data_IF_543934558784
#
_entry.id   IF_543934558784
#
_cell.length_a   1.000
_cell.length_b   1.000
_cell.length_c   1.000
_cell.angle_alpha   90.00
_cell.angle_beta   90.00
_cell.angle_gamma   90.00
#
_symmetry.space_group_name_H-M   'P 1'
#
loop_
_entity.id
_entity.type
_entity.pdbx_description
1 polymer ?
#
# COMPACT_ATOMS: atom_id res chain seq x y z
N UNK A 1 24.75 -21.35 22.15
CA UNK A 1 23.35 -21.61 22.57
C UNK A 1 22.52 -20.19 21.89
N UNK A 2 21.91 -20.33 20.90
CA UNK A 2 20.86 -19.47 19.17
C UNK A 2 20.29 -18.97 20.37
N UNK A 3 19.72 -18.07 20.38
CA UNK A 3 19.14 -17.09 21.01
C UNK A 3 17.63 -17.45 20.13
N UNK A 4 16.63 -18.24 20.29
CA UNK A 4 15.95 -18.09 19.47
C UNK A 4 14.58 -17.06 19.45
N UNK A 5 14.52 -16.15 18.62
CA UNK A 5 13.71 -15.38 18.33
C UNK A 5 12.84 -16.18 17.64
N UNK A 6 11.46 -16.43 18.41
CA UNK A 6 10.72 -16.78 17.63
C UNK A 6 10.07 -16.29 16.54
N UNK A 7 10.12 -15.74 15.01
CA UNK A 7 9.90 -15.58 13.97
C UNK A 7 8.27 -15.38 14.68
N UNK A 8 7.32 -14.01 14.95
CA UNK A 8 6.16 -14.20 15.12
C UNK A 8 6.29 -14.03 13.76
N UNK A 9 4.92 -14.75 13.08
CA UNK A 9 4.35 -14.56 12.01
C UNK A 9 3.91 -13.14 11.78
N UNK A 10 3.68 -12.46 10.60
CA UNK A 10 3.61 -11.38 10.82
C UNK A 10 2.02 -11.51 10.01
N UNK A 11 1.15 -10.54 11.23
CA UNK A 11 0.26 -10.33 10.95
C UNK A 11 -0.79 -9.35 9.96
N UNK A 12 -1.37 -9.82 9.03
CA UNK A 12 -2.17 -8.74 7.91
C UNK A 12 -3.69 -8.64 8.55
N UNK A 13 -4.22 -8.27 8.01
CA UNK A 13 -5.70 -7.51 8.31
C UNK A 13 -6.20 -7.23 6.89
N UNK A 14 -7.27 -8.01 6.29
CA UNK A 14 -8.14 -7.83 4.62
C UNK A 14 -9.33 -7.22 5.28
N UNK A 15 -10.15 -6.50 4.57
CA UNK A 15 -11.26 -5.90 4.45
C UNK A 15 -11.63 -6.35 3.29
N UNK A 16 -12.93 -6.88 2.45
CA UNK A 16 -13.37 -7.15 1.40
C UNK A 16 -15.04 -7.65 1.72
N UNK A 17 -16.17 -6.86 0.91
CA UNK A 17 -16.98 -7.38 1.35
C UNK A 17 -17.73 -9.23 0.55
N UNK A 18 -16.96 -9.26 -0.78
CA UNK A 18 -16.94 -10.70 -1.36
C UNK A 18 -16.05 -11.75 -0.20
N UNK A 19 -17.36 -12.59 0.26
CA UNK A 19 -16.66 -13.61 1.20
C UNK A 19 -15.70 -14.54 0.26
N UNK A 20 -16.01 -15.22 -0.81
CA UNK A 20 -14.94 -16.07 -1.66
C UNK A 20 -13.81 -15.42 -1.79
N UNK A 21 -13.73 -13.71 -2.25
CA UNK A 21 -12.15 -13.27 -2.18
C UNK A 21 -11.62 -13.39 -0.83
N UNK A 22 -12.54 -12.81 0.11
CA UNK A 22 -11.79 -13.16 1.43
C UNK A 22 -11.36 -14.61 2.04
N UNK A 23 -11.59 -15.11 1.68
CA UNK A 23 -11.39 -17.14 1.81
C UNK A 23 -10.04 -17.14 1.11
N UNK A 24 -10.04 -17.20 -0.60
CA UNK A 24 -8.88 -17.05 -1.31
C UNK A 24 -7.40 -16.43 -0.49
N UNK A 25 -8.09 -15.32 -0.69
CA UNK A 25 -6.74 -14.53 -0.18
C UNK A 25 -6.00 -14.66 1.25
N UNK A 26 -7.22 -15.27 2.35
CA UNK A 26 -6.84 -15.88 3.94
C UNK A 26 -5.79 -16.84 3.32
N UNK A 27 -6.37 -18.27 2.43
CA UNK A 27 -5.92 -18.91 2.21
C UNK A 27 -4.15 -18.98 1.76
N UNK A 28 -4.40 -18.12 0.36
CA UNK A 28 -2.85 -17.85 -0.16
C UNK A 28 -2.31 -17.40 0.87
N UNK A 29 -2.56 -16.22 1.59
CA UNK A 29 -1.35 -15.29 2.37
C UNK A 29 -0.81 -16.34 3.67
N UNK A 30 -2.02 -17.29 4.31
CA UNK A 30 -2.01 -18.60 5.48
C UNK A 30 -0.64 -19.01 4.96
N UNK A 31 -1.04 -19.98 3.73
CA UNK A 31 0.20 -20.41 3.01
C UNK A 31 1.76 -20.30 2.86
N UNK A 32 1.73 -19.03 2.69
CA UNK A 32 2.95 -17.96 2.68
C UNK A 32 3.79 -17.57 4.07
N UNK A 33 2.66 -17.91 5.03
CA UNK A 33 3.24 -18.16 6.42
C UNK A 33 2.92 -16.73 7.43
N UNK A 34 1.58 -16.01 6.59
CA UNK A 34 1.33 -14.74 7.44
C UNK A 34 0.31 -15.03 8.16
N UNK A 35 0.14 -14.48 9.83
CA UNK A 35 -1.18 -14.79 10.05
C UNK A 35 -2.24 -13.78 9.79
N UNK A 36 -3.45 -14.27 9.37
CA UNK A 36 -4.18 -13.28 8.73
C UNK A 36 -5.29 -13.06 9.04
N UNK A 37 -6.11 -12.17 9.45
CA UNK A 37 -7.62 -11.81 9.91
C UNK A 37 -8.48 -11.13 8.67
N UNK A 38 -9.62 -11.79 8.92
CA UNK A 38 -10.31 -11.39 7.54
C UNK A 38 -11.70 -10.77 8.19
N UNK A 39 -12.05 -9.45 7.59
CA UNK A 39 -13.09 -8.36 7.80
C UNK A 39 -14.24 -8.56 6.96
N UNK A 40 -15.54 -8.05 7.02
CA UNK A 40 -16.43 -8.38 5.82
C UNK A 40 -16.28 -6.41 5.74
N UNK A 41 -16.22 -5.81 6.40
CA UNK A 41 -15.81 -4.64 6.42
C UNK A 41 -14.79 -3.45 6.75
N UNK A 42 -14.65 -2.47 6.21
CA UNK A 42 -13.41 -1.58 6.30
C UNK A 42 -13.83 -0.90 8.23
N UNK A 43 -14.63 -0.30 8.63
CA UNK A 43 -15.35 -0.23 9.99
C UNK A 43 -14.92 -1.31 11.11
N UNK A 44 -15.17 -2.08 10.79
CA UNK A 44 -14.70 -3.24 11.79
C UNK A 44 -13.18 -3.38 11.84
N UNK A 45 -12.37 -3.66 10.31
CA UNK A 45 -11.13 -3.80 10.52
C UNK A 45 -10.67 -2.88 11.33
N UNK A 46 -11.16 -1.09 11.28
CA UNK A 46 -10.35 -0.15 11.34
C UNK A 46 -10.49 0.25 13.22
N UNK A 47 -11.76 -0.59 13.64
CA UNK A 47 -12.25 -0.68 15.32
C UNK A 47 -11.01 -1.81 15.59
N UNK A 48 -10.81 -2.85 15.08
CA UNK A 48 -9.82 -4.06 15.96
C UNK A 48 -8.90 -3.24 15.49
N UNK A 49 -8.42 -2.51 14.12
CA UNK A 49 -6.63 -2.24 14.48
C UNK A 49 -6.20 -1.20 15.32
N UNK A 50 -7.77 -0.07 15.61
CA UNK A 50 -6.93 0.50 17.35
C UNK A 50 -7.22 0.15 18.25
N UNK A 51 -7.20 -0.95 18.63
CA UNK A 51 -7.08 -1.78 19.77
C UNK A 51 -6.08 -2.66 19.75
N UNK A 52 -5.82 -3.53 18.47
CA UNK A 52 -4.57 -4.92 18.13
C UNK A 52 -4.12 -4.49 16.66
N UNK A 53 -3.12 -3.56 16.67
CA UNK A 53 -2.53 -3.08 15.56
C UNK A 53 -1.61 -4.65 14.75
N UNK A 54 -2.19 -4.35 13.56
CA UNK A 54 -1.27 -5.54 12.82
C UNK A 54 0.05 -4.92 11.65
N UNK A 55 0.77 -5.97 10.98
CA UNK A 55 1.47 -5.30 10.37
C UNK A 55 1.39 -4.76 9.19
N UNK A 56 0.46 -5.09 8.64
CA UNK A 56 -0.12 -5.01 6.81
C UNK A 56 -1.53 -4.78 6.77
N UNK A 57 -2.04 -4.15 6.39
CA UNK A 57 -3.83 -3.86 5.60
C UNK A 57 -3.85 -3.70 4.41
N UNK A 58 -4.78 -5.03 3.83
CA UNK A 58 -5.20 -5.32 2.75
C UNK A 58 -6.34 -4.31 2.58
N UNK A 59 -6.95 -3.68 2.18
CA UNK A 59 -8.27 -3.11 1.64
C UNK A 59 -9.18 -2.71 0.26
N UNK A 60 -10.21 -3.46 0.26
CA UNK A 60 -11.16 -3.37 -0.92
C UNK A 60 -11.64 -1.80 -0.90
N UNK A 61 -11.40 -0.92 -2.04
CA UNK A 61 -12.48 -0.27 -2.55
C UNK A 61 -13.61 -0.24 -2.62
N UNK A 62 -14.23 -0.64 -2.51
CA UNK A 62 -15.31 -1.18 -3.31
C UNK A 62 -16.37 -1.92 -2.04
N UNK A 63 -16.63 -1.50 -0.83
CA UNK A 63 -17.44 -1.96 0.38
C UNK A 63 -18.60 -1.11 0.89
N UNK A 64 -19.46 -1.85 1.00
CA UNK A 64 -20.57 -1.01 2.15
C UNK A 64 -19.97 -0.61 2.94
N UNK A 65 -21.02 0.69 3.59
CA UNK A 65 -20.35 1.37 4.41
C UNK A 65 -19.23 2.45 4.83
N UNK A 66 -18.29 2.52 5.12
CA UNK A 66 -17.04 3.30 4.65
C UNK A 66 -16.27 2.70 3.32
N UNK A 67 -16.17 3.24 2.40
CA UNK A 67 -15.23 2.72 1.53
C UNK A 67 -13.84 2.60 1.80
N UNK A 68 -12.98 1.51 1.01
CA UNK A 68 -11.60 1.19 1.55
C UNK A 68 -10.38 2.54 1.51
N UNK A 69 -10.96 3.58 0.78
CA UNK A 69 -10.28 4.92 0.29
C UNK A 69 -10.83 5.29 2.05
N UNK A 70 -11.18 5.51 2.51
CA UNK A 70 -11.83 6.28 3.50
C UNK A 70 -11.13 6.02 4.89
N UNK A 71 -11.23 4.30 4.86
CA UNK A 71 -10.55 3.92 6.15
C UNK A 71 -8.86 3.93 5.80
N UNK A 72 -8.84 4.10 4.54
CA UNK A 72 -7.11 4.02 4.53
C UNK A 72 -6.97 5.53 4.67
N UNK A 73 -7.55 6.68 4.75
CA UNK A 73 -7.62 8.24 5.36
C UNK A 73 -7.55 7.84 6.65
N UNK A 74 -8.36 7.18 7.58
CA UNK A 74 -8.20 6.90 8.95
C UNK A 74 -7.02 6.39 9.49
N UNK A 75 -6.68 5.70 9.18
CA UNK A 75 -5.63 4.66 8.85
C UNK A 75 -4.39 5.79 9.22
N UNK A 76 -4.17 6.03 8.21
CA UNK A 76 -3.21 7.08 8.35
C UNK A 76 -3.20 8.35 8.73
N UNK A 77 -4.12 8.70 9.84
CA UNK A 77 -4.50 9.58 10.70
C UNK A 77 -3.77 8.70 12.45
N UNK A 78 -3.38 7.77 12.35
CA UNK A 78 -3.10 6.92 13.68
C UNK A 78 -1.77 5.87 13.39
N UNK A 79 -1.57 5.83 12.02
CA UNK A 79 -0.52 4.29 11.87
C UNK A 79 0.23 4.87 10.46
N UNK A 80 1.40 4.37 10.64
CA UNK A 80 2.32 4.12 9.50
C UNK A 80 2.62 2.78 8.77
N UNK A 81 1.62 1.79 9.12
CA UNK A 81 1.15 0.34 8.64
C UNK A 81 1.16 0.65 7.47
N UNK A 82 1.50 -0.38 6.57
CA UNK A 82 1.63 -0.69 5.37
C UNK A 82 0.55 -0.89 4.49
N UNK A 83 -0.32 -0.37 3.78
CA UNK A 83 -1.88 -0.80 2.96
C UNK A 83 -1.74 -0.76 1.82
N UNK A 84 -1.94 -1.65 1.18
CA UNK A 84 -2.32 -2.21 -0.06
C UNK A 84 -3.82 -2.05 -0.30
N UNK A 85 -4.06 -1.46 -1.27
CA UNK A 85 -5.62 -1.49 -2.13
C UNK A 85 -5.92 -1.86 -2.84
N UNK A 86 -7.38 -2.82 -3.17
CA UNK A 86 -7.65 -3.75 -4.37
C UNK A 86 -8.40 -2.75 -4.80
N UNK A 87 -8.53 -2.72 -6.16
CA UNK A 87 -9.64 -2.37 -7.08
C UNK A 87 -10.13 -2.38 -8.19
N UNK A 88 -11.59 -1.78 -8.34
CA UNK A 88 -11.59 -2.53 -9.90
C UNK A 88 -11.40 -1.80 -10.91
N UNK A 89 -11.34 -2.26 -12.16
CA UNK A 89 -10.44 -1.61 -13.50
C UNK A 89 -11.05 -0.29 -13.67
N UNK A 90 -12.71 -0.21 -13.51
CA UNK A 90 -12.98 0.68 -14.30
C UNK A 90 -12.97 2.20 -13.88
N UNK A 91 -12.26 2.70 -12.63
CA UNK A 91 -12.06 3.58 -11.95
C UNK A 91 -10.81 4.27 -12.00
N UNK A 92 -9.95 4.90 -13.41
CA UNK A 92 -9.25 5.81 -13.69
C UNK A 92 -8.94 6.98 -12.78
N UNK A 93 -9.86 7.71 -12.32
CA UNK A 93 -10.43 8.27 -11.24
C UNK A 93 -9.84 7.90 -9.71
N UNK A 94 -10.37 6.79 -9.69
CA UNK A 94 -10.00 6.06 -8.20
C UNK A 94 -8.62 5.41 -7.80
N UNK A 95 -8.08 5.12 -9.02
CA UNK A 95 -6.36 5.36 -8.88
C UNK A 95 -5.66 6.25 -8.07
N UNK A 96 -6.22 7.47 -9.22
CA UNK A 96 -5.63 8.71 -8.80
C UNK A 96 -6.10 8.95 -7.22
N UNK A 97 -7.22 8.75 -6.77
CA UNK A 97 -7.22 9.05 -5.45
C UNK A 97 -6.54 8.13 -4.93
N UNK A 98 -6.57 7.06 -4.79
CA UNK A 98 -5.85 5.90 -4.13
C UNK A 98 -4.60 6.63 -3.38
N UNK A 99 -3.68 7.00 -4.54
CA UNK A 99 -2.36 7.30 -4.04
C UNK A 99 -2.27 8.72 -2.92
N UNK A 100 -3.36 9.37 -3.42
CA UNK A 100 -3.79 10.76 -2.34
C UNK A 100 -3.77 10.18 -1.22
N UNK A 101 -4.63 9.27 -1.17
CA UNK A 101 -5.07 8.56 0.30
C UNK A 101 -4.39 7.72 0.70
N UNK A 102 -3.03 7.47 0.57
CA UNK A 102 -1.44 7.19 1.07
C UNK A 102 -1.38 5.41 1.47
N UNK A 103 -2.21 4.61 0.34
CA UNK A 103 -1.75 3.53 0.04
C UNK A 103 -0.48 3.32 -0.50
N UNK A 104 0.06 2.13 0.05
CA UNK A 104 1.45 1.73 -0.42
C UNK A 104 1.73 1.04 -1.57
N UNK A 105 0.44 0.25 -1.57
CA UNK A 105 0.43 -0.75 -3.12
C UNK A 105 -1.22 -0.68 -3.49
N UNK A 106 -1.04 -0.84 -4.61
CA UNK A 106 -2.46 -1.22 -5.48
C UNK A 106 -2.43 -2.36 -6.17
N UNK A 107 -3.81 -2.80 -6.71
CA UNK A 107 -3.85 -4.16 -7.20
C UNK A 107 -5.39 -4.00 -7.87
N UNK A 108 -5.20 -4.58 -9.38
CA UNK A 108 -6.45 -4.06 -10.11
C UNK A 108 -6.96 -5.27 -10.21
N UNK A 109 -8.33 -5.60 -9.52
CA UNK A 109 -8.93 -6.82 -9.65
C UNK A 109 -9.49 -6.87 -11.14
N UNK A 110 -9.62 -8.27 -12.26
CA UNK A 110 -8.69 -9.81 -11.49
C UNK A 110 -7.77 -9.76 -11.42
N UNK A 111 -6.92 -10.27 -10.37
CA UNK A 111 -5.34 -10.16 -10.71
C UNK A 111 -5.73 -11.72 -9.55
N UNK A 112 -4.43 -12.01 -9.60
CA UNK A 112 -4.07 -13.37 -9.68
C UNK A 112 -3.39 -13.15 -7.35
N UNK A 113 -3.70 -14.71 -6.74
CA UNK A 113 -3.58 -14.57 -5.59
C UNK A 113 -2.15 -14.57 -5.13
N UNK A 114 -1.12 -15.12 -6.29
CA UNK A 114 -0.06 -14.60 -5.81
C UNK A 114 0.91 -13.88 -6.23
N UNK A 115 0.09 -13.10 -7.27
CA UNK A 115 0.45 -11.48 -7.28
C UNK A 115 0.85 -10.27 -5.74
N UNK A 116 -0.89 -10.77 -5.17
CA UNK A 116 -1.00 -10.31 -3.78
C UNK A 116 0.44 -10.44 -2.96
N UNK A 117 0.46 -11.77 -2.92
CA UNK A 117 1.64 -12.41 -2.16
C UNK A 117 3.05 -11.61 -2.24
N UNK A 118 3.21 -11.80 -3.08
CA UNK A 118 4.69 -10.76 -4.17
C UNK A 118 4.72 -9.59 -3.75
N UNK A 119 3.51 -8.14 -3.54
CA UNK A 119 3.12 -7.62 -3.38
C UNK A 119 3.56 -7.06 -1.62
N UNK A 120 2.79 -8.04 -0.82
CA UNK A 120 3.03 -8.36 0.59
C UNK A 120 4.44 -8.31 0.65
N UNK A 121 5.21 -9.34 0.26
CA UNK A 121 6.49 -9.80 0.54
C UNK A 121 7.14 -8.23 0.22
N UNK A 122 7.34 -8.08 -0.81
CA UNK A 122 7.91 -6.42 -1.57
C UNK A 122 7.69 -5.69 0.05
N UNK A 123 6.55 -5.36 -0.08
CA UNK A 123 6.11 -4.24 1.44
C UNK A 123 6.92 -4.83 2.86
N UNK A 124 6.80 -6.05 2.75
CA UNK A 124 7.65 -5.96 4.27
C UNK A 124 8.88 -5.92 4.02
N UNK A 125 9.84 -6.48 2.99
CA UNK A 125 11.26 -6.77 2.84
C UNK A 125 11.51 -4.80 3.30
N UNK A 126 10.92 -4.22 2.20
CA UNK A 126 10.73 -2.31 2.18
C UNK A 126 11.19 -2.01 3.73
N UNK A 127 10.22 -2.69 4.57
CA UNK A 127 10.01 -2.04 6.23
C UNK A 127 11.17 -2.77 6.96
N UNK A 128 11.64 -4.30 6.54
CA UNK A 128 12.68 -5.13 7.34
C UNK A 128 13.85 -4.35 7.24
N UNK A 129 14.23 -3.95 5.69
CA UNK A 129 15.63 -3.55 5.37
C UNK A 129 15.73 -2.21 6.01
N UNK A 130 14.73 -1.37 6.86
CA UNK A 130 14.54 0.30 7.01
C UNK A 130 15.65 0.68 5.66
N UNK A 131 14.61 0.36 4.51
CA UNK A 131 15.01 0.95 3.39
C UNK A 131 14.28 2.45 3.40
N UNK A 132 15.69 3.51 3.98
CA UNK A 132 14.86 4.78 3.80
C UNK A 132 14.04 5.08 2.55
N UNK A 133 12.79 5.21 2.93
CA UNK A 133 11.69 6.65 2.04
C UNK A 133 12.77 7.20 1.40
N UNK A 134 12.80 6.65 -0.12
CA UNK A 134 13.36 7.53 -0.83
C UNK A 134 13.42 8.98 -0.37
N UNK A 135 15.03 9.86 -0.04
CA UNK A 135 14.70 11.08 -0.05
C UNK A 135 14.09 12.09 -0.80
N UNK A 136 13.19 13.25 -0.64
CA UNK A 136 12.44 13.96 -1.53
C UNK A 136 13.46 13.90 -2.30
N UNK A 137 13.73 14.44 -3.76
CA UNK A 137 14.37 14.62 -4.30
C UNK A 137 14.56 16.05 -4.93
N UNK A 138 15.05 17.28 -4.86
CA UNK A 138 14.90 18.83 -5.33
C UNK A 138 15.83 18.70 -6.59
N UNK A 139 15.26 18.96 -7.81
CA UNK A 139 15.93 19.92 -8.69
C UNK A 139 15.67 21.27 -9.45
N UNK A 140 16.08 22.30 -9.50
CA UNK A 140 15.54 23.56 -9.69
C UNK A 140 14.04 23.64 -8.43
N UNK A 141 13.21 23.97 -9.51
CA UNK A 141 11.80 24.46 -8.89
C UNK A 141 10.79 22.74 -8.58
N UNK A 142 11.47 21.65 -8.81
CA UNK A 142 10.72 20.67 -8.84
C UNK A 142 11.13 20.10 -7.50
N UNK A 143 9.85 19.80 -6.58
CA UNK A 143 10.05 18.79 -5.48
C UNK A 143 9.30 17.44 -5.78
N UNK A 144 10.30 16.50 -5.77
CA UNK A 144 9.46 14.54 -6.02
C UNK A 144 9.79 14.02 -4.62
N UNK A 145 8.28 13.86 -4.18
CA UNK A 145 8.50 13.08 -2.96
C UNK A 145 7.98 11.75 -3.39
N UNK A 146 9.03 10.54 -2.42
CA UNK A 146 8.48 9.44 -2.50
C UNK A 146 7.62 8.93 -1.98
N UNK A 147 7.42 9.69 -0.62
CA UNK A 147 6.93 9.47 0.42
C UNK A 147 5.19 10.11 0.03
N UNK A 148 5.21 11.27 -0.35
CA UNK A 148 3.85 11.24 -0.73
C UNK A 148 3.12 11.31 -2.33
N UNK A 149 4.12 10.40 -2.93
CA UNK A 149 3.88 10.15 -4.30
C UNK A 149 3.24 11.19 -5.02
N UNK A 150 3.86 12.69 -5.44
CA UNK A 150 3.53 13.46 -5.53
C UNK A 150 4.93 14.61 -6.25
N UNK A 151 4.58 14.94 -7.15
CA UNK A 151 5.53 16.24 -7.72
C UNK A 151 5.14 17.71 -7.46
N UNK A 152 5.68 18.67 -6.91
CA UNK A 152 5.70 20.01 -6.96
C UNK A 152 6.85 20.73 -7.48
N UNK A 153 5.98 21.45 -8.39
CA UNK A 153 6.43 22.51 -9.10
C UNK A 153 6.52 23.97 -8.83
N UNK A 154 7.02 24.94 -8.36
CA UNK A 154 6.57 26.43 -8.04
C UNK A 154 5.65 25.99 -6.64
N UNK A 155 5.42 25.25 -6.08
CA UNK A 155 4.08 24.96 -4.70
C UNK A 155 2.86 24.59 -5.23
N UNK A 156 2.86 24.29 -6.32
CA UNK A 156 1.77 23.90 -7.31
C UNK A 156 2.24 22.08 -7.40
N UNK A 157 1.29 21.21 -7.17
CA UNK A 157 0.94 19.80 -7.17
C UNK A 157 1.10 19.65 -8.63
N UNK A 158 1.62 19.02 -9.77
CA UNK A 158 1.37 18.78 -10.75
C UNK A 158 0.60 17.40 -11.71
N UNK A 159 0.07 17.00 -10.51
CA UNK A 159 -0.50 15.40 -10.54
C UNK A 159 -0.30 14.50 -11.09
N UNK A 160 0.26 13.95 -11.32
CA UNK A 160 1.19 13.15 -12.30
C UNK A 160 0.40 11.58 -12.23
N UNK A 161 0.47 10.87 -13.33
CA UNK A 161 -0.21 9.56 -13.39
C UNK A 161 1.17 8.50 -12.44
N UNK A 162 0.88 7.30 -12.46
CA UNK A 162 1.52 6.58 -11.78
C UNK A 162 3.16 6.29 -12.49
N UNK A 163 2.34 6.10 -13.75
CA UNK A 163 3.73 6.02 -14.70
C UNK A 163 4.60 7.20 -15.07
N UNK A 164 3.87 8.15 -15.13
CA UNK A 164 5.03 9.94 -15.26
C UNK A 164 5.91 9.88 -14.15
N UNK A 165 4.88 9.90 -12.52
CA UNK A 165 5.85 9.58 -11.42
C UNK A 165 6.71 8.80 -11.19
N UNK A 166 6.61 7.53 -11.60
CA UNK A 166 7.64 6.61 -11.90
C UNK A 166 8.71 7.38 -12.87
N UNK A 167 8.29 7.78 -13.72
CA UNK A 167 9.04 7.73 -14.90
C UNK A 167 9.98 8.98 -14.55
N UNK A 168 9.56 10.00 -14.02
CA UNK A 168 10.06 11.15 -13.44
C UNK A 168 11.09 11.15 -12.06
N UNK A 169 10.76 10.39 -11.37
CA UNK A 169 11.67 9.76 -9.91
C UNK A 169 12.69 9.11 -10.44
N UNK A 170 12.65 8.00 -11.44
CA UNK A 170 14.09 7.12 -12.35
C UNK A 170 15.00 8.37 -12.74
N UNK A 171 14.28 9.17 -13.91
CA UNK A 171 15.01 10.40 -14.45
C UNK A 171 15.63 11.44 -13.18
N UNK A 172 15.13 12.04 -12.05
CA UNK A 172 15.73 12.69 -11.50
C UNK A 172 16.80 11.77 -9.99
N UNK A 173 16.47 10.90 -9.91
CA UNK A 173 17.32 10.07 -9.47
C UNK A 173 18.52 9.92 -9.87
N UNK A 174 18.93 9.80 -11.51
CA UNK A 174 19.98 9.92 -12.60
C UNK A 174 20.47 10.93 -12.74
N UNK A 175 19.89 11.91 -12.73
CA UNK A 175 20.26 13.44 -12.23
C UNK A 175 21.18 14.23 -13.66
N UNK A 176 21.01 13.83 -14.71
CA UNK A 176 21.34 14.31 -16.34
C UNK A 176 22.84 13.55 -16.72
N UNK A 177 22.50 11.90 -16.13
CA UNK A 177 23.27 11.40 -16.78
C UNK A 177 22.67 10.22 -17.77
N UNK A 178 22.70 9.50 -18.78
CA UNK A 178 22.25 8.61 -19.40
C UNK A 178 21.90 7.67 -19.16
N UNK A 179 20.49 7.16 -19.55
CA UNK A 179 20.40 6.07 -18.33
C UNK A 179 19.92 4.43 -19.39
N UNK A 180 20.53 3.60 -19.08
CA UNK A 180 20.90 2.82 -19.92
C UNK A 180 19.50 1.88 -21.05
#
# INVERSE_FOLDING_TARGET
>A
PSCGIKDMAKKIYLADDEQDIREILTEFLSNAGYEVTAYKNGDTLFSVFQEKPCDLVILDIMMPGSDGLSICKKLRTISSVPIIILTAKDSESDHMKGFMYGGDAYLIKPFSPSLLVVRVNALFRRVEMNIPVKADISFGDVCFSWEKHNAIVKEHDIGLTMTEFSLLGCLMEHGGTAIP
#
